data_IF_545061445577
#
_entry.id   IF_545061445577
#
_cell.length_a   1.000
_cell.length_b   1.000
_cell.length_c   1.000
_cell.angle_alpha   90.00
_cell.angle_beta   90.00
_cell.angle_gamma   90.00
#
_symmetry.space_group_name_H-M   'P 1'
#
loop_
_entity.id
_entity.type
_entity.pdbx_description
1 polymer ?
#
# COMPACT_ATOMS: atom_id res chain seq x y z
N UNK A 1 -1.51 -7.32 -5.80
CA UNK A 1 -2.08 -6.60 -5.03
C UNK A 1 -2.06 -6.88 -4.01
N UNK A 2 -1.80 -5.85 -3.23
CA UNK A 2 -1.57 -6.13 -1.94
C UNK A 2 -2.89 -6.00 -0.93
N UNK A 3 -3.57 -6.88 -0.14
CA UNK A 3 -4.25 -7.69 0.40
C UNK A 3 -5.15 -6.28 1.28
N UNK A 4 -4.91 -4.95 1.72
CA UNK A 4 -6.02 -4.18 2.27
C UNK A 4 -6.18 -2.63 0.71
N UNK A 5 -5.60 -2.94 -0.14
CA UNK A 5 -6.16 -2.78 -1.47
C UNK A 5 -7.49 -3.32 -1.77
N UNK A 6 -7.37 -4.72 -1.89
CA UNK A 6 -7.91 -5.26 -2.25
C UNK A 6 -9.00 -5.52 -0.80
N UNK A 7 -9.17 -5.36 -0.25
CA UNK A 7 -10.27 -5.25 1.36
C UNK A 7 -11.02 -3.45 1.35
N UNK A 8 -10.21 -2.54 1.03
CA UNK A 8 -11.09 -1.35 0.55
C UNK A 8 -11.77 -1.35 -0.91
N UNK A 9 -11.32 -1.82 -1.54
CA UNK A 9 -12.50 -2.21 -3.40
C UNK A 9 -13.45 -2.81 -2.57
N UNK A 10 -13.41 -4.26 -1.84
CA UNK A 10 -14.82 -4.72 -1.59
C UNK A 10 -15.61 -3.91 -0.24
N UNK A 11 -14.92 -3.50 0.10
CA UNK A 11 -15.77 -2.38 0.90
C UNK A 11 -16.37 -1.26 0.25
N UNK A 12 -15.64 -0.72 -0.99
CA UNK A 12 -16.74 0.06 -1.58
C UNK A 12 -17.50 -0.46 -2.21
N UNK A 13 -17.23 -1.38 -2.95
CA UNK A 13 -17.91 -2.30 -4.07
C UNK A 13 -19.34 -2.57 -3.07
N UNK A 14 -18.95 -3.48 -1.73
CA UNK A 14 -20.66 -3.18 -0.96
C UNK A 14 -21.45 -2.12 -0.28
N UNK A 15 -20.43 -0.91 -0.10
CA UNK A 15 -21.02 0.03 0.01
C UNK A 15 -22.31 0.73 -1.07
N UNK A 16 -21.40 0.50 -2.74
CA UNK A 16 -22.30 0.99 -3.62
C UNK A 16 -23.46 0.09 -4.18
N UNK A 17 -23.15 -0.49 -3.65
CA UNK A 17 -24.07 -2.03 -3.32
C UNK A 17 -25.74 -1.48 -2.57
N UNK A 18 -24.90 -1.72 -1.47
CA UNK A 18 -26.27 -0.70 -0.53
C UNK A 18 -26.96 0.38 -1.17
N UNK A 19 -25.80 1.50 -1.39
CA UNK A 19 -26.67 2.30 -1.98
C UNK A 19 -27.35 2.16 -2.86
N UNK A 20 -26.89 1.57 -4.02
CA UNK A 20 -28.39 1.46 -5.16
C UNK A 20 -29.47 0.61 -4.44
N UNK A 21 -29.16 -0.31 -3.36
CA UNK A 21 -30.48 -1.02 -3.08
C UNK A 21 -31.51 -0.36 -2.82
N UNK A 22 -30.48 0.81 -2.05
CA UNK A 22 -31.78 1.85 -0.63
C UNK A 22 -32.23 2.48 -1.51
N UNK A 23 -31.75 3.41 -2.46
CA UNK A 23 -32.13 4.05 -3.95
C UNK A 23 -33.34 3.37 -4.78
N UNK A 24 -33.61 2.16 -5.53
CA UNK A 24 -34.02 1.27 -5.81
C UNK A 24 -35.17 1.07 -4.60
N UNK A 25 -35.23 0.79 -3.48
CA UNK A 25 -36.23 0.83 -2.49
C UNK A 25 -36.87 1.93 -2.17
N UNK A 26 -36.14 3.14 -2.07
CA UNK A 26 -36.80 4.58 -2.17
C UNK A 26 -38.06 4.53 -3.70
N UNK A 27 -36.88 4.33 -4.85
CA UNK A 27 -38.01 4.40 -6.22
C UNK A 27 -39.34 3.56 -5.86
N UNK A 28 -39.05 2.28 -5.79
CA UNK A 28 -39.82 1.59 -5.25
C UNK A 28 -41.40 1.74 -4.47
N UNK A 29 -41.02 2.71 -3.28
CA UNK A 29 -42.20 3.08 -2.30
C UNK A 29 -42.99 4.48 -3.05
N UNK A 30 -42.30 4.76 -3.89
CA UNK A 30 -42.74 5.81 -4.70
C UNK A 30 -43.71 5.69 -5.47
N UNK A 31 -43.64 4.73 -6.37
CA UNK A 31 -44.25 4.01 -7.21
C UNK A 31 -45.50 3.21 -6.98
N UNK A 32 -45.02 2.80 -5.27
CA UNK A 32 -46.30 1.78 -4.58
C UNK A 32 -47.30 2.69 -3.96
N UNK A 33 -47.01 4.40 -3.65
CA UNK A 33 -48.15 5.20 -2.88
C UNK A 33 -47.56 4.70 -1.91
N UNK A 34 -46.85 3.85 -1.47
CA UNK A 34 -46.69 3.30 0.13
C UNK A 34 -46.16 4.55 0.68
N UNK A 35 -46.08 4.75 1.59
CA UNK A 35 -45.35 5.84 3.08
C UNK A 35 -43.83 4.67 3.37
N UNK A 36 -42.96 5.56 2.92
CA UNK A 36 -41.78 5.52 3.97
C UNK A 36 -41.97 5.46 5.18
N UNK A 37 -41.45 4.13 5.62
CA UNK A 37 -41.41 4.24 7.45
C UNK A 37 -40.00 4.17 7.57
N UNK A 38 -38.89 3.02 7.43
CA UNK A 38 -37.93 3.05 7.56
C UNK A 38 -37.23 1.93 6.43
N UNK A 39 -35.81 2.06 6.59
CA UNK A 39 -34.76 1.36 5.38
C UNK A 39 -34.87 0.02 6.05
N UNK A 40 -34.59 -1.15 4.94
CA UNK A 40 -34.98 -2.62 5.96
C UNK A 40 -33.49 -2.67 6.10
N UNK A 41 -33.66 -3.63 7.39
CA UNK A 41 -32.69 -3.59 8.56
C UNK A 41 -31.29 -4.00 7.57
N UNK A 42 -31.21 -4.93 6.46
CA UNK A 42 -30.29 -5.93 5.69
C UNK A 42 -29.79 -4.93 5.22
N UNK A 43 -30.04 -3.31 4.61
CA UNK A 43 -29.65 -2.81 3.82
C UNK A 43 -28.37 -2.09 4.79
N UNK A 44 -28.85 -1.54 5.86
CA UNK A 44 -28.11 -0.57 6.84
C UNK A 44 -27.23 -1.53 7.18
N UNK A 45 -27.47 -2.90 7.73
CA UNK A 45 -26.55 -3.74 8.52
C UNK A 45 -25.05 -3.66 7.39
N UNK A 46 -25.58 -4.22 5.75
CA UNK A 46 -24.53 -4.07 4.78
C UNK A 46 -23.95 -2.64 4.65
N UNK A 47 -24.37 -2.02 4.59
CA UNK A 47 -23.74 -0.61 4.65
C UNK A 47 -22.65 -0.07 5.93
N UNK A 48 -22.59 -0.68 7.16
CA UNK A 48 -22.55 -0.68 8.17
C UNK A 48 -21.13 -1.72 8.31
N UNK A 49 -21.27 -2.80 7.61
CA UNK A 49 -20.13 -3.80 7.09
C UNK A 49 -18.91 -3.07 5.86
N UNK A 50 -19.56 -2.80 5.11
CA UNK A 50 -18.88 -1.62 4.10
C UNK A 50 -17.91 -0.81 4.52
N UNK A 51 -19.00 -0.06 5.77
CA UNK A 51 -18.04 1.44 5.97
C UNK A 51 -16.78 0.60 6.92
N UNK A 52 -17.35 0.13 7.63
CA UNK A 52 -16.02 -0.74 8.55
C UNK A 52 -15.12 -1.24 8.39
N UNK A 53 -15.28 -2.29 7.00
CA UNK A 53 -14.21 -2.94 6.43
C UNK A 53 -13.33 -1.87 5.67
N UNK A 54 -13.91 -0.95 4.91
CA UNK A 54 -13.25 -0.02 4.40
C UNK A 54 -12.35 1.02 5.04
N UNK A 55 -12.54 1.69 6.26
CA UNK A 55 -11.80 2.29 7.13
C UNK A 55 -10.50 1.33 7.68
N UNK A 56 -11.05 -0.39 7.88
CA UNK A 56 -10.04 -1.08 8.17
C UNK A 56 -9.06 -1.14 6.63
N UNK A 57 -9.23 -1.33 6.01
CA UNK A 57 -8.65 -1.31 4.80
C UNK A 57 -7.70 -0.03 4.53
N UNK A 58 -8.64 1.27 4.45
CA UNK A 58 -7.41 2.24 4.28
C UNK A 58 -6.52 3.01 5.49
N UNK A 59 -6.72 2.19 6.99
CA UNK A 59 -5.92 2.69 7.43
C UNK A 59 -4.58 1.66 7.18
N UNK A 60 -5.10 0.35 6.93
CA UNK A 60 -3.92 -0.23 6.70
C UNK A 60 -2.88 0.01 5.36
N UNK A 61 -3.69 0.59 4.37
CA UNK A 61 -3.20 0.70 3.29
C UNK A 61 -2.10 2.45 3.53
N UNK A 62 -2.53 2.98 4.44
CA UNK A 62 -2.02 4.18 4.97
C UNK A 62 -0.44 4.20 5.63
N UNK A 63 0.16 3.02 5.73
CA UNK A 63 1.37 2.55 6.20
C UNK A 63 1.27 2.97 7.21
N UNK A 64 2.97 2.04 8.02
CA UNK A 64 3.42 2.05 9.02
C UNK A 64 3.88 3.54 9.56
N UNK A 65 3.18 4.03 10.51
CA UNK A 65 4.47 4.95 11.14
C UNK A 65 5.78 4.42 11.80
N UNK A 66 6.60 5.75 11.04
CA UNK A 66 8.15 5.32 10.88
C UNK A 66 7.95 6.30 12.24
N UNK A 67 9.77 5.98 13.11
CA UNK A 67 9.74 6.87 14.19
C UNK A 67 10.38 7.75 14.06
N UNK A 68 10.45 8.74 15.00
CA UNK A 68 10.35 10.35 14.56
C UNK A 68 12.25 10.39 15.14
N UNK A 69 12.65 9.46 15.72
CA UNK A 69 14.15 9.78 16.18
C UNK A 69 15.03 9.91 15.54
N UNK A 70 16.15 10.31 14.92
CA UNK A 70 17.00 10.41 13.58
C UNK A 70 17.76 9.26 14.10
N UNK A 71 18.44 9.64 15.82
CA UNK A 71 19.54 8.16 15.76
C UNK A 71 19.06 6.73 15.60
N UNK A 72 17.79 6.59 15.40
CA UNK A 72 17.06 4.86 15.64
C UNK A 72 17.44 4.56 13.81
N UNK A 73 17.13 5.39 13.17
CA UNK A 73 17.93 5.14 11.59
C UNK A 73 19.45 5.35 11.80
N UNK A 74 19.98 6.25 12.30
CA UNK A 74 21.36 6.57 12.49
C UNK A 74 22.18 5.21 13.05
N UNK A 75 21.14 4.42 13.93
CA UNK A 75 22.15 3.07 14.74
C UNK A 75 22.23 1.76 13.19
N UNK A 76 21.01 1.95 12.66
CA UNK A 76 21.41 0.64 11.47
C UNK A 76 22.36 1.08 10.64
N UNK A 77 23.13 2.11 11.00
CA UNK A 77 23.67 2.33 9.33
C UNK A 77 25.60 2.64 9.97
N UNK A 78 26.15 1.27 9.17
CA UNK A 78 27.34 1.36 9.70
C UNK A 78 28.38 2.41 9.42
N UNK A 79 29.21 2.60 9.91
CA UNK A 79 30.71 3.29 9.68
C UNK A 79 31.42 3.43 8.11
N UNK A 80 30.99 1.92 7.51
CA UNK A 80 31.42 1.76 6.03
C UNK A 80 30.49 3.02 5.33
N UNK A 81 29.65 2.68 5.68
CA UNK A 81 28.45 3.59 4.95
C UNK A 81 28.69 4.69 4.70
N UNK A 82 28.54 5.15 5.76
CA UNK A 82 29.11 7.00 6.10
C UNK A 82 30.43 6.87 5.52
N UNK A 83 31.68 6.58 5.98
CA UNK A 83 32.72 6.82 5.42
C UNK A 83 33.05 6.44 3.92
N UNK A 84 32.05 5.75 3.36
CA UNK A 84 31.64 5.93 1.92
C UNK A 84 31.44 7.40 1.01
N UNK A 85 32.55 8.81 1.12
CA UNK A 85 31.89 9.65 0.02
C UNK A 85 31.66 9.64 -1.29
N UNK A 86 30.62 9.18 -2.05
CA UNK A 86 30.69 9.16 -3.48
C UNK A 86 31.68 10.23 -4.26
N UNK A 87 31.05 11.26 -3.14
CA UNK A 87 31.81 12.62 -4.39
C UNK A 87 33.35 12.57 -4.23
N UNK A 88 33.90 11.99 -3.21
CA UNK A 88 35.64 11.81 -3.43
C UNK A 88 35.91 10.50 -4.03
N UNK A 89 34.84 9.29 -4.74
CA UNK A 89 35.46 8.28 -5.21
C UNK A 89 36.92 8.75 -6.40
N UNK A 90 38.00 7.91 -5.84
CA UNK A 90 38.67 7.78 -6.82
C UNK A 90 39.26 6.21 -7.45
N UNK A 91 39.61 6.44 -8.71
CA UNK A 91 39.02 4.67 -9.43
C UNK A 91 40.65 4.11 -9.79
N UNK A 92 41.43 4.83 -9.45
CA UNK A 92 43.11 4.73 -8.82
C UNK A 92 42.95 3.80 -7.39
N UNK A 93 42.68 2.66 -7.52
CA UNK A 93 42.80 1.79 -6.38
C UNK A 93 43.02 0.43 -6.86
N UNK A 94 44.26 -1.03 -5.83
CA UNK A 94 44.10 -2.21 -6.27
C UNK A 94 43.31 -2.92 -6.86
N UNK A 95 42.12 -2.55 -6.69
CA UNK A 95 40.99 -3.57 -7.11
C UNK A 95 40.75 -2.79 -9.04
N UNK A 96 41.50 -1.71 -9.56
CA UNK A 96 41.67 -1.76 -10.97
C UNK A 96 42.57 -2.84 -11.42
N UNK A 97 43.73 -3.12 -10.67
CA UNK A 97 44.51 -3.90 -11.31
C UNK A 97 44.07 -5.67 -11.36
N UNK A 98 43.19 -6.00 -10.39
CA UNK A 98 42.70 -6.95 -10.00
C UNK A 98 41.33 -7.15 -10.97
N UNK A 99 41.01 -6.42 -11.45
CA UNK A 99 39.76 -6.98 -12.33
C UNK A 99 40.02 -7.33 -13.48
N UNK A 100 40.93 -5.96 -13.77
CA UNK A 100 41.77 -6.10 -15.26
C UNK A 100 42.57 -7.14 -15.79
N UNK A 101 43.50 -8.16 -14.84
CA UNK A 101 43.49 -9.75 -14.77
C UNK A 101 42.42 -10.36 -15.10
N UNK A 102 41.31 -10.33 -14.55
CA UNK A 102 40.70 -11.21 -14.50
C UNK A 102 39.75 -11.28 -16.03
N UNK A 103 39.64 -10.20 -16.51
CA UNK A 103 39.28 -10.37 -17.92
C UNK A 103 39.81 -10.46 -18.60
N UNK A 104 41.25 -10.63 -18.85
CA UNK A 104 42.65 -11.18 -19.58
C UNK A 104 42.51 -12.93 -19.56
N UNK A 105 42.03 -13.42 -17.95
CA UNK A 105 42.15 -14.91 -17.94
C UNK A 105 40.81 -15.22 -18.62
N UNK A 106 39.28 -14.72 -18.64
CA UNK A 106 38.16 -14.94 -19.47
C UNK A 106 37.75 -14.90 -20.80
N UNK A 107 39.06 -13.99 -21.45
CA UNK A 107 39.27 -13.97 -22.63
C UNK A 107 40.02 -15.05 -22.89
N UNK A 108 41.03 -15.48 -22.90
CA UNK A 108 42.41 -16.81 -22.64
C UNK A 108 41.88 -18.00 -22.85
N UNK A 109 40.31 -18.31 -21.96
CA UNK A 109 39.89 -19.45 -21.44
C UNK A 109 38.93 -19.29 -22.43
N UNK A 110 38.12 -18.79 -23.63
CA UNK A 110 36.71 -18.77 -24.37
C UNK A 110 37.43 -18.72 -25.98
#
# INVERSE_FOLDING_TARGET
>A
MDFSKLCVFFGLAAMLHAAYSATQHRTYLRLTEQEFTILPIDIIVQCFFGLILTCYGVVHVAGSFREICASAELESKTWDMLGNRQAFYSFCHRGMAINYRKEEEEEEDS
#
